data_IF_036527190669
#
_entry.id   IF_036527190669
#
_cell.length_a   1.000
_cell.length_b   1.000
_cell.length_c   1.000
_cell.angle_alpha   90.00
_cell.angle_beta   90.00
_cell.angle_gamma   90.00
#
_symmetry.space_group_name_H-M   'P 1'
#
loop_
_entity.id
_entity.type
_entity.pdbx_description
1 polymer ?
#
# COMPACT_ATOMS: atom_id res chain seq x y z
N UNK A 1 -31.17 -16.62 17.14
CA UNK A 1 -31.13 -16.68 15.66
C UNK A 1 -31.17 -15.18 15.43
N UNK A 2 -29.97 -14.17 15.52
CA UNK A 2 -29.46 -12.76 15.00
C UNK A 2 -29.09 -12.81 13.58
N UNK A 3 -29.82 -12.24 12.79
CA UNK A 3 -29.35 -12.53 11.17
C UNK A 3 -28.41 -11.92 10.76
N UNK A 4 -27.68 -12.46 10.33
CA UNK A 4 -26.13 -11.97 9.92
C UNK A 4 -26.26 -10.88 8.75
N UNK A 5 -26.85 -10.16 8.62
CA UNK A 5 -26.96 -9.46 7.51
C UNK A 5 -26.40 -7.66 7.13
N UNK A 6 -26.33 -6.96 8.38
CA UNK A 6 -25.55 -5.59 8.60
C UNK A 6 -23.99 -5.20 8.20
N UNK A 7 -23.29 -6.18 8.55
CA UNK A 7 -21.83 -6.28 8.06
C UNK A 7 -21.19 -6.17 7.18
N UNK A 8 -21.88 -7.03 6.14
CA UNK A 8 -21.74 -7.24 5.12
C UNK A 8 -21.27 -5.98 3.63
N UNK A 9 -22.38 -4.90 3.99
CA UNK A 9 -22.84 -4.23 3.12
C UNK A 9 -21.74 -2.69 2.99
N UNK A 10 -20.98 -2.59 4.37
CA UNK A 10 -20.70 -1.47 4.59
C UNK A 10 -18.72 -2.11 3.96
N UNK A 11 -18.74 -3.43 4.19
CA UNK A 11 -17.26 -4.03 3.18
C UNK A 11 -17.52 -4.01 1.54
N UNK A 12 -18.69 -4.18 1.46
CA UNK A 12 -18.81 -3.87 -0.22
C UNK A 12 -18.96 -2.92 -0.68
N UNK A 13 -19.29 -2.13 0.38
CA UNK A 13 -19.50 -0.22 -0.15
C UNK A 13 -18.24 0.11 -0.37
N UNK A 14 -17.12 -0.33 1.03
CA UNK A 14 -15.88 0.64 0.60
C UNK A 14 -14.93 -0.33 -0.24
N UNK A 15 -15.48 -1.43 -0.42
CA UNK A 15 -14.62 -2.25 -1.46
C UNK A 15 -14.83 -1.93 -3.26
N UNK A 16 -15.97 -1.36 -3.05
CA UNK A 16 -16.81 -0.69 -4.21
C UNK A 16 -15.93 0.78 -4.47
N UNK A 17 -16.47 1.59 -3.84
CA UNK A 17 -16.13 3.13 -3.96
C UNK A 17 -14.37 2.99 -3.64
N UNK A 18 -14.04 2.50 -3.12
CA UNK A 18 -12.37 2.68 -3.30
C UNK A 18 -11.63 2.26 -4.84
N UNK A 19 -12.58 1.17 -4.99
CA UNK A 19 -11.68 0.92 -6.35
C UNK A 19 -12.88 1.37 -7.59
N UNK A 20 -13.66 1.97 -7.79
CA UNK A 20 -14.23 2.57 -8.67
C UNK A 20 -13.24 4.35 -9.00
N UNK A 21 -13.02 4.90 -8.16
CA UNK A 21 -12.48 6.28 -8.34
C UNK A 21 -10.55 5.90 -8.89
N UNK A 22 -10.07 5.06 -8.34
CA UNK A 22 -8.66 4.51 -9.58
C UNK A 22 -9.27 4.30 -10.34
N UNK A 23 -10.08 3.17 -10.92
CA UNK A 23 -10.50 2.79 -11.84
C UNK A 23 -11.35 3.56 -13.67
N UNK A 24 -11.61 4.97 -12.93
CA UNK A 24 -12.64 5.63 -14.06
C UNK A 24 -12.01 6.35 -14.92
N UNK A 25 -10.53 6.58 -15.22
CA UNK A 25 -9.92 7.37 -15.98
C UNK A 25 -8.74 6.93 -16.47
N UNK A 26 -7.99 5.91 -16.22
CA UNK A 26 -6.54 5.95 -16.42
C UNK A 26 -6.61 3.86 -17.55
N UNK A 27 -6.47 3.89 -18.39
CA UNK A 27 -6.13 2.34 -18.90
C UNK A 27 -5.34 1.65 -17.97
N UNK A 28 -4.09 1.82 -17.80
CA UNK A 28 -3.02 1.72 -17.71
C UNK A 28 -3.14 1.14 -16.24
N UNK A 29 -3.91 1.96 -15.15
CA UNK A 29 -4.36 1.44 -13.93
C UNK A 29 -5.00 -0.05 -13.68
N UNK A 30 -5.74 -0.14 -14.76
CA UNK A 30 -6.22 -1.22 -14.64
C UNK A 30 -5.71 -2.55 -14.85
N UNK A 31 -4.34 -2.71 -15.48
CA UNK A 31 -3.08 -3.51 -15.48
C UNK A 31 -2.46 -3.58 -14.22
N UNK A 32 -2.23 -2.65 -13.45
CA UNK A 32 -1.33 -2.60 -12.06
C UNK A 32 -2.16 -2.67 -10.96
N UNK A 33 -3.49 -2.20 -10.51
CA UNK A 33 -3.57 -2.37 -9.47
C UNK A 33 -4.28 -3.89 -9.44
N UNK A 34 -3.83 -4.32 -7.80
CA UNK A 34 -3.94 -5.53 -7.58
C UNK A 34 -5.69 -5.91 -7.31
N UNK A 35 -5.98 -6.96 -7.02
CA UNK A 35 -7.16 -7.28 -6.48
C UNK A 35 -7.65 -7.29 -4.90
N UNK A 36 -8.69 -7.09 -5.10
CA UNK A 36 -8.80 -6.92 -2.71
C UNK A 36 -7.92 -8.00 -2.04
N UNK A 37 -8.45 -8.97 -2.97
CA UNK A 37 -7.67 -10.39 -2.12
C UNK A 37 -5.76 -10.33 -2.32
N UNK A 38 -5.63 -9.76 -3.31
CA UNK A 38 -4.46 -10.17 -3.13
C UNK A 38 -3.49 -8.90 -2.30
N UNK A 39 -3.87 -7.57 -2.19
CA UNK A 39 -4.21 -6.68 -1.54
C UNK A 39 -4.20 -7.14 0.31
N UNK A 40 -5.16 -7.68 0.63
CA UNK A 40 -5.20 -8.31 1.53
C UNK A 40 -4.14 -9.45 2.29
N UNK A 41 -3.83 -10.33 1.16
CA UNK A 41 -2.92 -11.36 1.48
C UNK A 41 -1.75 -10.71 2.01
N UNK A 42 -1.11 -9.85 1.00
CA UNK A 42 0.07 -8.66 1.06
C UNK A 42 0.35 -7.92 2.54
N UNK A 43 -1.47 -7.52 2.91
CA UNK A 43 -0.93 -6.83 4.30
C UNK A 43 -0.80 -8.09 5.39
N UNK A 44 -1.01 -9.00 5.52
CA UNK A 44 -1.32 -10.20 6.18
C UNK A 44 0.06 -10.82 6.24
N UNK A 45 0.96 -10.88 5.03
CA UNK A 45 2.42 -11.24 4.87
C UNK A 45 3.08 -10.71 5.53
N UNK A 46 3.29 -8.60 5.30
CA UNK A 46 3.90 -7.97 5.48
C UNK A 46 3.79 -8.15 7.41
N UNK A 47 2.45 -8.51 7.86
CA UNK A 47 2.65 -7.99 9.36
C UNK A 47 3.05 -9.38 10.23
N UNK A 48 2.97 -11.24 9.51
CA UNK A 48 3.13 -11.69 10.53
C UNK A 48 4.72 -12.40 9.58
N UNK A 49 5.14 -12.10 8.46
CA UNK A 49 6.11 -13.09 7.52
C UNK A 49 7.43 -12.67 8.99
N UNK A 50 8.01 -14.00 9.01
CA UNK A 50 9.15 -14.28 10.13
C UNK A 50 10.68 -13.52 9.01
N UNK A 51 10.48 -13.79 7.69
CA UNK A 51 11.30 -13.90 6.46
C UNK A 51 11.17 -11.82 6.45
N UNK A 52 10.53 -10.84 6.66
CA UNK A 52 10.59 -9.81 7.03
C UNK A 52 11.43 -9.26 8.05
N UNK A 53 11.88 -9.96 9.43
CA UNK A 53 11.73 -9.32 10.56
C UNK A 53 13.72 -9.56 10.35
N UNK A 54 14.25 -7.93 9.96
CA UNK A 54 15.44 -7.80 10.02
C UNK A 54 16.16 -7.36 8.68
N UNK A 55 15.18 -6.94 7.51
CA UNK A 55 15.17 -6.59 6.55
C UNK A 55 14.45 -5.32 6.17
N UNK A 56 15.41 -4.22 6.29
CA UNK A 56 15.03 -2.84 6.25
C UNK A 56 14.57 -2.65 4.99
N UNK A 57 13.88 -1.24 4.46
CA UNK A 57 13.35 -0.80 3.54
C UNK A 57 13.15 -1.43 2.33
N UNK A 58 12.10 -3.14 2.48
CA UNK A 58 12.16 -3.75 1.66
C UNK A 58 10.23 -3.20 1.24
N UNK A 59 10.07 -2.83 -0.24
CA UNK A 59 9.09 -3.02 -0.79
C UNK A 59 8.46 -4.21 -0.90
N UNK A 60 6.77 -4.81 -1.04
CA UNK A 60 6.37 -5.71 -0.98
C UNK A 60 5.60 -5.74 -2.15
N UNK A 61 5.48 -7.02 -3.51
CA UNK A 61 4.57 -6.81 -4.01
C UNK A 61 4.10 -8.48 -4.52
N UNK A 62 2.54 -8.83 -4.38
CA UNK A 62 2.37 -9.77 -4.46
C UNK A 62 2.66 -10.97 -3.46
N UNK A 63 2.58 -10.75 -2.29
CA UNK A 63 2.85 -11.66 -1.22
C UNK A 63 4.45 -11.77 -1.45
N UNK A 64 5.25 -11.12 -2.10
CA UNK A 64 6.64 -11.25 -1.63
C UNK A 64 7.79 -10.58 -1.75
N UNK A 65 8.73 -10.00 -1.59
CA UNK A 65 9.43 -8.87 -1.52
C UNK A 65 9.93 -8.40 -2.94
N UNK A 66 9.52 -6.82 -3.07
CA UNK A 66 10.08 -6.35 -4.56
C UNK A 66 11.80 -6.38 -5.04
N UNK A 67 11.96 -7.61 -5.89
CA UNK A 67 13.08 -7.71 -6.18
C UNK A 67 14.10 -6.75 -6.98
N UNK A 68 13.29 -5.76 -7.80
CA UNK A 68 13.81 -4.74 -8.68
C UNK A 68 13.95 -3.40 -8.27
N UNK A 69 14.96 -2.92 -7.89
CA UNK A 69 14.76 -1.33 -7.76
C UNK A 69 13.94 -0.67 -9.25
N UNK A 70 13.35 0.35 -8.88
CA UNK A 70 12.49 1.04 -9.78
C UNK A 70 13.61 1.91 -10.67
N UNK A 71 13.87 1.01 -11.99
CA UNK A 71 14.67 1.60 -12.86
C UNK A 71 14.25 2.65 -13.56
N UNK A 72 13.00 2.44 -13.59
CA UNK A 72 12.03 3.62 -14.51
C UNK A 72 10.87 4.20 -13.30
N UNK A 73 11.05 5.42 -13.02
CA UNK A 73 9.83 5.92 -12.54
C UNK A 73 8.86 6.00 -12.81
N UNK A 74 8.58 4.93 -12.53
CA UNK A 74 6.94 4.49 -13.17
C UNK A 74 5.94 3.66 -11.99
N UNK A 75 5.90 4.96 -10.95
CA UNK A 75 5.41 4.32 -9.72
C UNK A 75 3.72 4.13 -9.95
N UNK A 76 3.19 3.73 -11.11
CA UNK A 76 2.07 3.61 -11.61
C UNK A 76 1.96 2.00 -11.66
N UNK A 77 3.34 1.10 -12.19
CA UNK A 77 3.50 -0.02 -12.64
C UNK A 77 3.65 -0.95 -10.83
N UNK A 78 4.74 0.05 -10.27
CA UNK A 78 5.43 -1.08 -8.85
C UNK A 78 4.86 -0.44 -7.74
N UNK A 79 4.29 1.14 -7.57
CA UNK A 79 3.36 1.13 -6.25
C UNK A 79 4.25 2.30 -5.71
N UNK A 80 5.85 2.16 -6.03
CA UNK A 80 6.33 3.26 -5.68
C UNK A 80 7.93 3.42 -6.67
N UNK A 81 8.20 4.90 -6.38
CA UNK A 81 8.93 5.56 -7.15
C UNK A 81 10.27 5.51 -6.97
N UNK A 82 11.41 6.25 -7.75
CA UNK A 82 12.68 6.41 -7.17
C UNK A 82 12.98 7.15 -5.85
N UNK A 83 11.99 8.10 -5.83
CA UNK A 83 12.05 9.26 -4.90
C UNK A 83 11.88 8.46 -3.42
N UNK A 84 11.05 7.22 -3.84
CA UNK A 84 10.74 6.49 -2.00
C UNK A 84 12.25 5.70 -1.77
N UNK A 85 13.78 5.97 -2.19
CA UNK A 85 14.68 5.31 -1.38
C UNK A 85 15.29 6.22 -0.90
N UNK A 86 15.10 7.81 -1.32
CA UNK A 86 15.97 9.09 -0.57
C UNK A 86 15.99 9.14 0.59
N UNK A 87 16.93 8.51 1.14
CA UNK A 87 16.95 8.81 2.77
C UNK A 87 17.04 10.75 3.36
N UNK A 88 17.43 11.53 2.47
CA UNK A 88 17.67 12.51 2.79
C UNK A 88 15.70 13.45 3.05
N UNK A 89 15.28 12.93 2.00
CA UNK A 89 14.28 13.15 2.04
C UNK A 89 13.02 12.32 2.85
N UNK A 90 13.46 11.09 3.22
CA UNK A 90 12.62 10.59 4.50
C UNK A 90 13.05 10.95 5.60
N UNK A 91 14.03 11.92 6.13
CA UNK A 91 14.45 12.26 7.36
C UNK A 91 13.91 13.52 7.25
N UNK A 92 13.48 14.48 6.13
CA UNK A 92 13.07 15.91 5.91
C UNK A 92 11.28 15.71 6.07
N UNK A 93 10.86 14.74 5.60
CA UNK A 93 9.60 14.44 5.86
C UNK A 93 9.09 13.71 7.12
N UNK A 94 9.93 12.93 7.55
CA UNK A 94 9.78 12.96 9.18
C UNK A 94 9.72 13.81 10.34
N UNK A 95 10.91 14.65 10.14
CA UNK A 95 10.96 16.07 10.85
C UNK A 95 9.45 17.34 10.64
N UNK A 96 8.85 17.06 9.12
CA UNK A 96 7.75 18.04 9.26
C UNK A 96 6.97 17.41 9.67
N UNK A 97 6.43 15.81 9.74
CA UNK A 97 5.47 15.24 10.35
C UNK A 97 5.57 15.45 11.75
N UNK A 98 6.66 15.36 12.10
CA UNK A 98 6.68 15.48 14.29
C UNK A 98 6.54 17.04 14.61
N UNK A 99 6.62 18.14 13.59
CA UNK A 99 6.23 19.38 13.46
C UNK A 99 4.34 19.81 13.69
N UNK A 100 4.30 18.77 12.51
CA UNK A 100 2.63 18.90 11.72
C UNK A 100 1.45 18.31 13.10
N UNK A 101 1.95 17.01 13.19
CA UNK A 101 1.21 16.27 14.63
C UNK A 101 1.28 16.60 15.62
N UNK A 102 2.05 17.60 16.36
CA UNK A 102 2.05 17.86 17.18
C UNK A 102 2.23 17.15 18.40
N UNK A 103 2.68 15.94 18.31
CA UNK A 103 3.04 14.91 18.76
C UNK A 103 4.33 14.95 19.67
N UNK A 104 4.43 15.75 20.71
CA UNK A 104 5.02 16.31 21.22
C UNK A 104 5.22 15.13 22.11
N UNK A 105 6.92 14.68 22.31
CA UNK A 105 7.53 14.02 23.56
C UNK A 105 7.41 14.44 24.43
#
# INVERSE_FOLDING_TARGET
MLSGGAYNGWLTYASSTSSYCMRAEDERAHKYIPSLKQVCATSVYAAVSSELVRRDALYLEGVSIAVQPCTLDDAMKYGWGSWAFGQDKEETLWKLGEELSKVVK
#
